data_IF_545274821920
#
_entry.id   IF_545274821920
#
_cell.length_a   1.000
_cell.length_b   1.000
_cell.length_c   1.000
_cell.angle_alpha   90.00
_cell.angle_beta   90.00
_cell.angle_gamma   90.00
#
_symmetry.space_group_name_H-M   'P 1'
#
loop_
_entity.id
_entity.type
_entity.pdbx_description
1 polymer ?
#
# COMPACT_ATOMS: atom_id res chain seq x y z
N UNK A 1 12.69 0.16 24.22
CA UNK A 1 13.23 -0.74 25.36
C UNK A 1 12.18 -2.07 25.98
N UNK A 2 11.13 -2.26 25.54
CA UNK A 2 11.03 -3.33 25.98
C UNK A 2 11.68 -4.60 25.38
N UNK A 3 11.92 -4.63 23.99
CA UNK A 3 13.01 -6.15 23.60
C UNK A 3 13.91 -6.37 24.82
N UNK A 4 14.65 -4.99 25.65
CA UNK A 4 16.06 -5.47 26.77
C UNK A 4 15.03 -5.98 27.91
N UNK A 5 13.42 -5.59 28.39
CA UNK A 5 13.37 -6.11 29.36
C UNK A 5 12.99 -7.50 29.09
N UNK A 6 12.18 -7.92 28.21
CA UNK A 6 12.17 -9.27 27.56
C UNK A 6 13.17 -10.00 27.30
N UNK A 7 14.53 -9.88 27.23
CA UNK A 7 15.58 -10.33 27.10
C UNK A 7 15.94 -10.15 28.68
N UNK A 8 15.86 -9.56 29.61
CA UNK A 8 15.57 -9.59 30.60
C UNK A 8 15.40 -10.59 31.45
N UNK A 9 13.77 -10.34 31.35
CA UNK A 9 13.06 -11.40 31.69
C UNK A 9 13.52 -12.86 31.32
N UNK A 10 13.53 -12.82 30.02
CA UNK A 10 14.26 -14.07 29.22
C UNK A 10 15.15 -15.01 29.90
N UNK A 11 16.09 -13.89 30.22
CA UNK A 11 17.41 -14.31 31.36
C UNK A 11 17.41 -14.80 32.76
N UNK A 12 16.51 -14.35 33.39
CA UNK A 12 16.14 -14.71 34.68
C UNK A 12 14.97 -15.94 34.95
N UNK A 13 13.95 -16.24 33.97
CA UNK A 13 12.92 -16.92 33.98
C UNK A 13 12.78 -17.57 32.44
N UNK A 14 13.96 -17.67 31.62
CA UNK A 14 13.74 -18.60 30.47
C UNK A 14 13.55 -17.79 29.42
N UNK A 15 13.34 -18.45 27.95
CA UNK A 15 13.05 -17.65 27.08
C UNK A 15 11.28 -18.33 26.62
N UNK A 16 10.87 -17.65 26.71
CA UNK A 16 9.18 -18.17 25.22
C UNK A 16 9.40 -19.81 24.98
N UNK A 17 9.00 -20.33 25.81
CA UNK A 17 8.29 -22.13 25.10
C UNK A 17 7.61 -22.44 24.34
N UNK A 18 7.61 -22.92 23.22
CA UNK A 18 6.93 -23.33 22.86
C UNK A 18 5.97 -24.67 23.45
N UNK A 19 4.50 -24.50 23.44
CA UNK A 19 4.48 -25.94 24.29
C UNK A 19 5.19 -27.18 23.79
N UNK A 20 5.91 -27.37 22.83
CA UNK A 20 6.33 -28.71 22.18
C UNK A 20 7.83 -28.37 22.94
N UNK A 21 8.25 -28.03 23.19
CA UNK A 21 9.88 -27.32 23.64
C UNK A 21 10.36 -28.04 24.68
N UNK A 22 11.36 -28.70 24.94
CA UNK A 22 12.04 -29.25 25.96
C UNK A 22 12.75 -28.49 27.56
N UNK A 23 11.63 -27.05 27.26
CA UNK A 23 12.61 -26.03 28.37
C UNK A 23 11.38 -26.27 29.29
N UNK A 24 11.62 -25.87 30.78
CA UNK A 24 10.52 -25.94 31.86
C UNK A 24 9.71 -24.64 31.72
N UNK A 25 8.46 -24.94 31.39
CA UNK A 25 7.68 -23.81 30.92
C UNK A 25 6.57 -23.04 32.46
N UNK A 26 6.38 -21.93 32.40
CA UNK A 26 5.95 -21.36 33.61
C UNK A 26 4.15 -22.14 33.24
N UNK A 27 3.28 -22.48 33.75
CA UNK A 27 2.19 -22.89 33.92
C UNK A 27 1.24 -21.83 33.59
N UNK A 28 1.34 -20.59 34.05
CA UNK A 28 0.27 -19.25 34.13
C UNK A 28 1.16 -17.96 32.93
N UNK A 29 2.45 -18.55 32.25
CA UNK A 29 2.95 -17.90 31.23
C UNK A 29 3.61 -18.73 30.35
N UNK A 30 2.75 -19.25 29.45
CA UNK A 30 3.81 -20.67 28.63
C UNK A 30 4.50 -19.83 27.43
N UNK A 31 4.07 -18.74 26.97
CA UNK A 31 4.73 -18.21 25.40
C UNK A 31 5.53 -17.05 25.68
N UNK A 32 6.03 -17.17 27.38
CA UNK A 32 6.77 -16.35 27.77
C UNK A 32 6.86 -14.43 27.25
N UNK A 33 5.29 -14.26 27.55
CA UNK A 33 5.23 -12.47 27.23
C UNK A 33 5.03 -12.14 28.62
N UNK A 34 5.94 -10.85 28.56
CA UNK A 34 5.57 -9.93 30.05
C UNK A 34 4.06 -9.81 30.42
N UNK A 35 3.63 -10.23 31.80
CA UNK A 35 2.37 -10.66 32.54
C UNK A 35 1.91 -8.99 32.41
N UNK A 36 0.65 -8.85 31.72
CA UNK A 36 0.05 -7.37 31.97
C UNK A 36 0.10 -6.49 33.32
N UNK A 37 0.49 -7.18 34.65
CA UNK A 37 0.66 -6.39 35.90
C UNK A 37 2.73 -5.66 35.95
N UNK A 38 3.07 -5.67 34.97
CA UNK A 38 3.93 -4.89 34.17
C UNK A 38 4.09 -3.91 33.49
N UNK A 39 3.58 -3.73 32.43
CA UNK A 39 2.72 -2.85 31.52
C UNK A 39 2.81 -1.28 32.35
N UNK A 40 2.02 -0.56 33.24
CA UNK A 40 2.60 0.06 33.94
C UNK A 40 3.78 0.55 34.98
N UNK A 41 4.50 -0.63 35.37
CA UNK A 41 5.87 0.00 35.93
C UNK A 41 6.73 0.11 34.53
N UNK A 42 6.83 -0.25 33.61
CA UNK A 42 7.19 -0.29 32.67
C UNK A 42 7.38 1.08 31.87
N UNK A 43 5.86 1.92 31.77
CA UNK A 43 5.50 2.60 30.92
C UNK A 43 6.44 3.91 32.06
N UNK A 44 6.65 4.05 33.52
CA UNK A 44 7.40 4.65 34.17
C UNK A 44 8.92 5.11 34.08
N UNK A 45 9.64 3.42 33.44
CA UNK A 45 10.80 3.25 33.52
C UNK A 45 11.37 4.01 31.67
N UNK A 46 10.45 3.94 30.95
CA UNK A 46 10.24 4.38 29.66
C UNK A 46 10.45 5.77 29.75
N UNK A 47 9.57 6.45 30.45
CA UNK A 47 9.44 7.91 31.00
C UNK A 47 10.90 8.29 31.51
N UNK A 48 10.97 7.73 32.67
CA UNK A 48 12.25 8.21 33.33
C UNK A 48 13.83 8.53 32.69
N UNK A 49 13.83 7.10 31.89
CA UNK A 49 15.23 7.12 30.88
C UNK A 49 14.78 7.77 29.85
N UNK A 50 13.88 7.93 29.36
CA UNK A 50 14.06 9.18 28.41
C UNK A 50 14.24 10.19 28.58
N UNK A 51 14.64 10.82 29.99
CA UNK A 51 14.85 11.77 30.61
C UNK A 51 15.97 12.27 31.26
N UNK A 52 16.74 10.65 31.46
CA UNK A 52 17.99 10.92 31.61
C UNK A 52 19.18 11.97 30.95
N UNK A 53 19.08 11.38 29.58
CA UNK A 53 20.18 12.46 28.79
C UNK A 53 19.49 14.01 28.73
N UNK A 54 18.55 14.15 29.22
CA UNK A 54 18.10 15.63 29.39
C UNK A 54 18.55 16.29 31.03
N UNK A 55 18.87 15.63 31.61
CA UNK A 55 19.23 15.73 32.64
C UNK A 55 20.79 16.07 33.04
N UNK A 56 21.53 14.71 32.37
CA UNK A 56 23.02 14.89 31.93
C UNK A 56 23.28 15.98 31.26
N UNK A 57 23.12 16.49 30.27
CA UNK A 57 23.03 17.93 29.13
C UNK A 57 22.68 19.33 30.85
N UNK A 58 21.70 18.77 30.77
CA UNK A 58 21.41 20.34 32.17
C UNK A 58 22.89 19.78 33.11
N UNK A 59 23.25 19.20 33.72
CA UNK A 59 24.75 19.39 34.75
C UNK A 59 25.82 19.22 33.87
N UNK A 60 25.95 19.06 32.48
CA UNK A 60 27.23 19.00 31.94
C UNK A 60 27.00 20.61 31.69
N UNK A 61 25.88 21.38 31.08
CA UNK A 61 25.71 22.94 31.12
C UNK A 61 25.97 23.65 32.40
N UNK A 62 25.57 22.80 33.53
CA UNK A 62 25.22 23.73 34.99
C UNK A 62 27.29 24.09 35.28
N UNK A 63 27.47 22.59 35.43
CA UNK A 63 29.45 22.67 35.46
C UNK A 63 30.25 23.42 34.32
N UNK A 64 30.09 23.07 32.91
CA UNK A 64 30.44 24.27 32.59
C UNK A 64 30.27 25.64 32.31
N UNK A 65 28.90 26.23 33.15
CA UNK A 65 28.75 27.16 33.37
C UNK A 65 29.48 28.23 34.48
N UNK A 66 30.31 27.03 35.33
CA UNK A 66 30.94 27.11 36.36
C UNK A 66 32.32 27.26 36.36
N UNK A 67 32.92 27.58 34.77
CA UNK A 67 34.39 28.17 34.35
C UNK A 67 34.50 29.28 34.53
N UNK A 68 35.36 30.16 35.09
CA UNK A 68 35.34 31.83 34.45
C UNK A 68 36.24 32.11 33.61
N UNK A 69 36.88 31.00 32.74
CA UNK A 69 38.08 31.40 31.77
C UNK A 69 37.26 31.51 30.50
N UNK A 70 35.67 30.77 30.70
CA UNK A 70 35.12 30.29 28.91
C UNK A 70 34.14 31.83 28.26
N UNK A 71 34.24 32.91 28.92
CA UNK A 71 32.91 33.64 28.41
C UNK A 71 33.12 33.97 26.90
N UNK A 72 34.26 34.15 26.22
CA UNK A 72 33.81 34.25 24.50
C UNK A 72 33.08 32.85 24.27
N UNK A 73 33.67 31.65 25.27
CA UNK A 73 33.47 29.83 24.36
C UNK A 73 32.17 29.87 24.46
N UNK A 74 31.50 30.57 25.99
CA UNK A 74 30.59 30.21 26.23
C UNK A 74 29.43 31.05 25.30
N UNK A 75 29.15 32.33 25.45
CA UNK A 75 28.92 33.19 24.01
C UNK A 75 28.14 32.17 23.02
N UNK A 76 29.45 31.76 22.39
CA UNK A 76 29.26 31.26 21.10
C UNK A 76 28.57 29.76 21.19
N UNK A 77 28.88 29.07 22.73
CA UNK A 77 28.27 28.06 22.54
C UNK A 77 26.68 27.88 22.67
N UNK A 78 26.25 28.81 23.65
CA UNK A 78 25.01 29.95 23.71
C UNK A 78 24.34 29.85 22.27
N UNK A 79 25.33 31.06 22.00
CA UNK A 79 24.57 31.18 20.16
C UNK A 79 24.05 29.87 19.64
N UNK A 80 25.12 28.94 19.20
CA UNK A 80 24.91 27.75 18.24
C UNK A 80 23.90 27.04 19.37
N UNK A 81 23.67 26.72 20.17
CA UNK A 81 22.49 26.38 21.30
C UNK A 81 21.38 26.74 20.89
N UNK A 82 21.14 28.27 20.88
CA UNK A 82 20.22 29.20 20.43
C UNK A 82 19.75 29.25 19.55
N UNK A 83 20.50 29.07 18.28
CA UNK A 83 20.35 28.86 16.94
C UNK A 83 19.70 27.43 16.84
N UNK A 84 20.53 26.28 17.20
CA UNK A 84 19.53 25.42 17.28
C UNK A 84 18.35 24.92 17.67
N UNK A 85 18.20 25.21 18.45
CA UNK A 85 16.73 25.34 19.26
C UNK A 85 15.62 26.22 18.15
N UNK A 86 16.40 27.27 18.09
CA UNK A 86 15.44 28.36 17.03
C UNK A 86 15.22 27.24 15.47
N UNK A 87 16.33 26.79 15.14
CA UNK A 87 16.40 25.63 13.69
C UNK A 87 15.28 24.60 14.14
N UNK A 88 15.29 24.32 15.29
CA UNK A 88 14.04 22.79 15.24
C UNK A 88 12.68 23.48 15.80
N UNK A 89 12.75 24.63 16.24
CA UNK A 89 11.54 25.43 16.55
C UNK A 89 10.94 25.42 15.51
N UNK A 90 11.52 26.37 14.70
CA UNK A 90 10.98 26.71 13.11
C UNK A 90 10.81 25.31 11.92
N UNK A 91 11.63 24.55 12.07
CA UNK A 91 11.18 23.24 11.81
C UNK A 91 9.90 22.22 11.95
N UNK A 92 9.69 22.52 13.37
CA UNK A 92 8.53 21.85 13.74
C UNK A 92 7.11 22.88 13.36
N UNK A 93 7.62 24.08 13.42
CA UNK A 93 6.45 25.29 13.09
C UNK A 93 6.27 24.92 11.28
N UNK A 94 7.57 24.91 10.69
CA UNK A 94 7.10 24.66 9.02
C UNK A 94 6.61 23.51 8.40
N UNK A 95 7.00 22.80 9.16
CA UNK A 95 6.40 20.70 8.85
C UNK A 95 5.78 20.84 8.69
N UNK A 96 4.59 21.32 9.22
CA UNK A 96 3.00 20.97 8.97
C UNK A 96 2.39 21.51 7.71
N UNK A 97 2.94 22.48 7.79
CA UNK A 97 2.61 23.51 6.20
C UNK A 97 2.79 22.89 4.77
N UNK A 98 4.57 22.77 5.32
CA UNK A 98 5.16 21.45 4.26
C UNK A 98 4.69 20.57 4.20
N UNK A 99 3.95 19.56 5.03
CA UNK A 99 3.48 18.38 4.70
C UNK A 99 2.41 18.22 4.02
N UNK A 100 1.44 19.32 4.47
CA UNK A 100 0.03 19.68 4.02
C UNK A 100 0.33 19.88 2.37
N UNK A 101 1.29 20.64 1.62
CA UNK A 101 1.53 20.86 0.66
C UNK A 101 2.29 19.63 -0.14
N UNK A 102 3.19 18.65 0.26
CA UNK A 102 3.63 17.68 0.13
C UNK A 102 2.60 16.54 -0.30
N UNK A 103 1.44 16.60 0.64
CA UNK A 103 0.01 15.34 0.83
C UNK A 103 -0.55 15.84 -0.85
N UNK A 104 -1.03 17.27 -0.88
CA UNK A 104 -1.51 18.01 -2.15
C UNK A 104 -0.59 17.78 -3.59
N UNK A 105 0.72 17.62 -3.37
CA UNK A 105 1.32 17.26 -4.43
C UNK A 105 1.61 15.83 -4.80
N UNK A 106 1.38 15.23 -4.11
CA UNK A 106 1.67 13.94 -4.15
C UNK A 106 -0.10 12.78 -4.65
N UNK A 107 -0.96 13.98 -4.17
CA UNK A 107 -2.47 13.84 -4.28
C UNK A 107 -2.55 13.71 -5.81
N UNK A 108 -1.99 15.02 -6.64
CA UNK A 108 -1.86 15.52 -7.41
C UNK A 108 -1.23 14.57 -8.56
N UNK A 109 -0.18 14.23 -8.41
CA UNK A 109 0.96 13.59 -9.27
C UNK A 109 -0.10 12.26 -9.15
N UNK A 110 -0.54 11.46 -8.08
CA UNK A 110 -1.33 10.23 -8.21
C UNK A 110 -2.81 10.57 -9.15
N UNK A 111 -2.84 11.39 -8.79
CA UNK A 111 -4.67 11.99 -9.78
C UNK A 111 -4.36 11.80 -11.18
N UNK A 112 -3.06 12.53 -11.70
CA UNK A 112 -2.60 12.32 -12.86
C UNK A 112 -1.87 10.98 -13.11
N UNK A 113 -1.21 10.06 -12.99
CA UNK A 113 -0.73 8.80 -12.77
C UNK A 113 -2.03 8.33 -12.92
N UNK A 114 -3.21 7.89 -11.83
CA UNK A 114 -4.18 7.21 -12.00
C UNK A 114 -4.87 7.73 -13.44
N UNK A 115 -5.61 8.62 -13.42
CA UNK A 115 -5.88 9.56 -14.73
C UNK A 115 -5.07 8.68 -15.78
N UNK A 116 -3.94 8.55 -16.18
CA UNK A 116 -3.31 8.35 -17.32
C UNK A 116 -2.95 6.63 -17.34
N UNK A 117 -3.16 6.02 -16.05
CA UNK A 117 -3.11 4.28 -16.29
C UNK A 117 -4.59 4.11 -16.33
N UNK A 118 -5.79 4.71 -15.64
CA UNK A 118 -7.06 4.36 -16.28
C UNK A 118 -7.44 4.61 -17.74
N UNK A 119 -7.18 5.61 -18.43
CA UNK A 119 -7.20 5.82 -19.57
C UNK A 119 -6.16 4.99 -20.48
N UNK A 120 -4.96 4.34 -20.20
CA UNK A 120 -4.01 3.79 -20.30
C UNK A 120 -4.50 2.35 -20.50
N UNK A 121 -5.59 1.73 -19.63
CA UNK A 121 -5.61 0.41 -19.54
C UNK A 121 -5.77 -0.72 -20.98
N UNK A 122 -4.63 -0.88 -20.93
CA UNK A 122 -4.84 -2.05 -21.82
C UNK A 122 -5.19 -3.36 -21.49
N UNK A 123 -6.02 -4.15 -22.31
CA UNK A 123 -7.50 -5.29 -21.57
C UNK A 123 -6.38 -6.02 -21.24
N UNK A 124 -6.69 -6.56 -19.70
CA UNK A 124 -5.75 -7.55 -18.98
C UNK A 124 -5.76 -8.69 -20.37
N UNK A 125 -4.69 -9.03 -21.06
CA UNK A 125 -4.27 -9.80 -22.42
C UNK A 125 -4.02 -11.42 -21.11
N UNK A 126 -5.31 -11.97 -20.68
CA UNK A 126 -5.21 -13.15 -20.32
C UNK A 126 -4.63 -14.06 -22.13
N UNK A 127 -3.62 -13.78 -22.09
CA UNK A 127 -3.21 -15.00 -23.16
C UNK A 127 -3.56 -16.35 -22.92
N UNK A 128 -4.29 -17.25 -23.37
CA UNK A 128 -4.37 -18.00 -23.60
C UNK A 128 -5.57 -18.73 -24.93
N UNK A 129 -4.94 -19.12 -26.02
CA UNK A 129 -5.28 -19.72 -27.04
C UNK A 129 -5.14 -18.98 -28.08
N UNK A 130 -4.10 -19.33 -29.24
CA UNK A 130 -3.73 -19.20 -30.22
C UNK A 130 -4.41 -18.47 -31.29
N UNK A 131 -3.63 -17.89 -32.53
CA UNK A 131 -4.34 -17.24 -33.35
C UNK A 131 -4.67 -18.44 -34.58
N UNK A 132 -5.81 -18.58 -34.35
CA UNK A 132 -6.39 -19.72 -35.38
C UNK A 132 -6.88 -19.14 -36.61
N UNK A 133 -6.51 -19.35 -37.69
CA UNK A 133 -6.70 -18.98 -39.07
C UNK A 133 -8.32 -18.38 -38.55
N UNK A 134 -8.40 -16.75 -39.47
CA UNK A 134 -9.41 -16.57 -39.70
C UNK A 134 -9.82 -15.00 -38.71
N UNK A 135 -8.61 -14.82 -37.94
CA UNK A 135 -8.27 -13.73 -37.68
C UNK A 135 -8.29 -12.43 -37.44
N UNK A 136 -9.52 -12.12 -37.07
CA UNK A 136 -10.47 -10.89 -36.67
C UNK A 136 -10.66 -10.52 -34.97
N UNK A 137 -10.87 -11.90 -34.52
CA UNK A 137 -11.46 -11.68 -33.04
C UNK A 137 -10.54 -13.09 -32.17
N UNK A 138 -10.07 -12.76 -31.40
CA UNK A 138 -9.82 -13.92 -29.84
C UNK A 138 -11.27 -14.60 -29.66
N UNK A 139 -10.74 -15.86 -29.17
CA UNK A 139 -11.54 -16.71 -28.50
C UNK A 139 -12.89 -16.22 -27.55
N UNK A 140 -12.26 -15.40 -26.42
CA UNK A 140 -13.15 -14.95 -25.69
C UNK A 140 -13.92 -13.96 -26.30
N UNK A 141 -13.58 -13.54 -27.27
CA UNK A 141 -14.24 -11.85 -28.04
C UNK A 141 -15.34 -12.60 -28.99
N UNK A 142 -15.40 -13.99 -29.31
CA UNK A 142 -15.95 -14.38 -30.12
C UNK A 142 -17.35 -14.71 -28.89
N UNK A 143 -17.05 -15.62 -27.69
CA UNK A 143 -17.67 -15.65 -27.12
C UNK A 143 -18.61 -14.61 -26.69
N UNK A 144 -18.22 -13.54 -25.99
CA UNK A 144 -18.78 -12.24 -25.76
C UNK A 144 -19.47 -11.70 -26.77
N UNK A 145 -19.41 -11.90 -28.50
CA UNK A 145 -20.09 -11.45 -29.64
C UNK A 145 -21.22 -12.18 -29.61
N UNK A 146 -21.00 -13.66 -29.32
CA UNK A 146 -21.94 -14.58 -29.27
C UNK A 146 -23.44 -14.18 -28.65
N UNK A 147 -22.87 -13.67 -27.00
CA UNK A 147 -23.63 -13.16 -26.08
C UNK A 147 -24.52 -11.64 -26.38
N UNK A 148 -23.45 -10.90 -27.26
CA UNK A 148 -24.17 -9.78 -27.59
C UNK A 148 -24.74 -10.34 -28.58
N UNK A 149 -25.06 -11.17 -29.50
CA UNK A 149 -26.10 -11.14 -30.56
C UNK A 149 -27.15 -11.87 -30.29
N UNK A 150 -27.20 -12.55 -29.03
CA UNK A 150 -28.31 -13.22 -27.93
C UNK A 150 -29.35 -11.98 -27.12
N UNK A 151 -28.34 -10.90 -27.02
CA UNK A 151 -29.37 -9.89 -26.68
C UNK A 151 -28.98 -9.83 -25.43
N UNK A 152 -27.94 -10.23 -24.53
CA UNK A 152 -27.86 -10.13 -23.12
C UNK A 152 -27.20 -8.44 -22.87
N UNK A 153 -27.66 -8.16 -21.54
CA UNK A 153 -26.99 -6.75 -21.44
C UNK A 153 -25.74 -7.41 -21.02
N UNK A 154 -24.76 -5.95 -20.42
CA UNK A 154 -23.33 -6.26 -19.89
C UNK A 154 -23.09 -6.98 -18.78
N UNK A 155 -24.35 -7.07 -18.07
CA UNK A 155 -24.42 -7.72 -16.44
C UNK A 155 -24.38 -8.78 -16.58
N UNK A 156 -25.45 -9.67 -17.56
CA UNK A 156 -25.64 -11.09 -18.08
C UNK A 156 -24.70 -11.54 -18.40
N UNK A 157 -23.96 -10.95 -19.31
CA UNK A 157 -22.61 -11.36 -20.12
C UNK A 157 -21.67 -11.63 -18.94
N UNK A 158 -21.48 -10.33 -17.83
CA UNK A 158 -20.47 -10.34 -16.98
C UNK A 158 -20.97 -12.07 -15.74
N UNK A 159 -22.45 -12.09 -15.37
CA UNK A 159 -22.50 -13.43 -14.56
C UNK A 159 -22.13 -14.10 -15.03
N UNK A 160 -23.04 -14.67 -16.59
CA UNK A 160 -22.45 -15.70 -17.24
C UNK A 160 -20.94 -16.05 -17.59
N UNK A 161 -19.59 -15.10 -17.98
CA UNK A 161 -18.50 -15.13 -18.19
C UNK A 161 -17.47 -15.14 -16.93
N UNK A 162 -18.42 -15.04 -15.64
CA UNK A 162 -17.63 -14.44 -14.25
C UNK A 162 -16.65 -13.87 -14.62
N UNK A 163 -16.97 -12.36 -14.81
CA UNK A 163 -16.22 -11.70 -15.12
C UNK A 163 -17.05 -9.91 -14.34
N UNK A 164 -16.43 -8.83 -14.44
CA UNK A 164 -17.07 -7.74 -13.96
C UNK A 164 -17.72 -7.35 -15.03
N UNK A 165 -19.15 -6.40 -14.76
CA UNK A 165 -20.05 -5.44 -15.63
C UNK A 165 -19.00 -4.55 -16.44
N UNK A 166 -18.10 -3.73 -15.84
CA UNK A 166 -17.16 -2.92 -16.27
C UNK A 166 -16.02 -3.64 -17.46
N UNK A 167 -15.73 -5.19 -17.16
CA UNK A 167 -14.72 -5.77 -18.09
C UNK A 167 -15.54 -5.82 -19.28
N UNK A 168 -17.11 -6.55 -18.94
CA UNK A 168 -18.08 -7.07 -20.31
C UNK A 168 -17.91 -5.49 -21.35
N UNK A 169 -18.21 -4.56 -20.11
CA UNK A 169 -18.27 -3.18 -21.24
C UNK A 169 -17.46 -3.00 -22.22
N UNK A 170 -15.85 -3.44 -21.36
CA UNK A 170 -15.09 -3.53 -22.08
C UNK A 170 -14.37 -4.45 -23.20
N UNK A 171 -14.94 -5.00 -22.83
CA UNK A 171 -14.75 -6.51 -24.23
C UNK A 171 -15.92 -6.04 -24.82
N UNK A 172 -16.90 -5.67 -25.28
CA UNK A 172 -17.73 -5.31 -26.32
C UNK A 172 -17.32 -3.80 -26.80
N UNK A 173 -16.59 -3.04 -25.91
CA UNK A 173 -16.42 -1.62 -26.41
C UNK A 173 -15.04 -2.71 -27.70
N UNK A 174 -13.97 -2.59 -27.54
CA UNK A 174 -13.13 -3.19 -28.60
C UNK A 174 -13.60 -4.66 -29.36
N UNK A 175 -14.23 -4.86 -29.33
CA UNK A 175 -14.96 -5.73 -30.47
C UNK A 175 -15.77 -4.84 -31.57
N UNK A 176 -16.43 -3.97 -31.10
CA UNK A 176 -16.86 -2.73 -31.97
C UNK A 176 -15.94 -2.05 -32.54
N UNK A 177 -14.78 -1.77 -32.01
CA UNK A 177 -13.30 -1.17 -32.50
C UNK A 177 -12.80 -2.09 -33.25
N UNK A 178 -12.73 -3.22 -33.12
CA UNK A 178 -11.66 -4.36 -34.28
C UNK A 178 -12.90 -4.69 -35.18
N UNK A 179 -14.37 -4.57 -35.10
CA UNK A 179 -15.11 -4.59 -36.01
C UNK A 179 -15.48 -3.21 -36.94
N UNK A 180 -15.10 -2.00 -36.80
CA UNK A 180 -15.42 -0.94 -37.48
C UNK A 180 -16.68 -0.39 -36.64
N UNK A 181 -17.50 -1.03 -35.88
CA UNK A 181 -19.22 -1.52 -35.86
C UNK A 181 -19.46 -0.15 -34.73
N UNK A 182 -20.18 0.46 -34.85
CA UNK A 182 -20.47 2.03 -34.07
C UNK A 182 -21.82 1.17 -32.73
N UNK A 183 -22.60 0.00 -32.58
CA UNK A 183 -23.57 -0.27 -32.15
C UNK A 183 -23.58 -1.76 -32.12
N UNK A 184 -24.08 -2.46 -30.86
CA UNK A 184 -24.62 -3.88 -30.61
C UNK A 184 -25.56 -4.58 -31.92
N UNK A 185 -26.00 -3.64 -32.11
CA UNK A 185 -27.30 -4.51 -33.33
C UNK A 185 -26.72 -4.31 -34.54
N UNK A 186 -25.53 -3.85 -34.81
CA UNK A 186 -24.91 -3.76 -35.90
C UNK A 186 -23.56 -4.92 -35.60
N UNK A 187 -23.37 -5.26 -34.58
CA UNK A 187 -22.77 -6.59 -34.00
C UNK A 187 -23.28 -8.07 -34.28
N UNK A 188 -24.44 -7.86 -33.95
CA UNK A 188 -25.52 -9.10 -33.86
C UNK A 188 -25.74 -9.13 -35.20
N UNK A 189 -25.72 -8.62 -36.15
CA UNK A 189 -26.10 -8.26 -37.46
C UNK A 189 -24.86 -9.00 -38.55
N UNK A 190 -23.83 -8.39 -38.08
CA UNK A 190 -22.43 -8.82 -38.71
C UNK A 190 -22.17 -10.22 -38.32
N UNK A 191 -22.46 -10.84 -37.15
CA UNK A 191 -22.54 -12.18 -36.40
C UNK A 191 -23.34 -13.07 -37.67
N UNK A 192 -24.70 -12.67 -37.47
CA UNK A 192 -25.80 -13.57 -38.39
C UNK A 192 -25.08 -13.71 -39.93
N UNK A 193 -24.74 -12.69 -40.47
CA UNK A 193 -24.32 -12.57 -41.91
C UNK A 193 -23.06 -13.62 -42.47
N UNK A 194 -22.45 -13.67 -40.74
CA UNK A 194 -20.98 -14.26 -41.28
C UNK A 194 -21.33 -15.82 -41.09
N UNK A 195 -22.35 -16.68 -39.79
CA UNK A 195 -22.64 -17.63 -39.41
C UNK A 195 -23.34 -18.05 -40.66
N UNK A 196 -24.40 -17.20 -41.45
CA UNK A 196 -25.33 -17.49 -42.88
C UNK A 196 -24.41 -18.18 -44.13
N UNK A 197 -23.12 -17.40 -44.29
CA UNK A 197 -21.95 -17.25 -44.89
C UNK A 197 -20.78 -18.92 -44.59
N UNK A 198 -20.64 -18.47 -43.84
CA UNK A 198 -20.07 -20.17 -42.97
C UNK A 198 -20.67 -21.28 -43.29
N UNK A 199 -22.01 -21.60 -43.62
CA UNK A 199 -23.05 -22.52 -43.70
C UNK A 199 -23.44 -22.71 -45.24
N UNK A 200 -23.14 -21.59 -45.97
CA UNK A 200 -22.96 -21.67 -47.01
C UNK A 200 -21.59 -22.14 -47.77
N UNK A 201 -20.38 -22.58 -47.04
CA UNK A 201 -19.14 -22.37 -47.41
C UNK A 201 -18.86 -24.07 -47.01
N UNK A 202 -19.75 -25.35 -46.54
CA UNK A 202 -19.53 -25.99 -46.01
C UNK A 202 -19.93 -27.41 -46.45
N UNK A 203 -19.29 -28.79 -46.28
CA UNK A 203 -17.42 -28.77 -46.01
C UNK A 203 -16.62 -29.41 -47.19
#
# INVERSE_FOLDING_TARGET
MQGLMILVWCLLDGPAANPDSDWQVDPDNPVGVLPHSWEEPLAVVDDWVLQVPFVLVLVALAVRLRQPEAREQMRMLLLATAAFVLLVVLGHALWPAAADVLDLLGAVLLGVGFGATLLRTPPPETEDGSILEDGTLSTREREVLELVAEGLTNKEIADRLFISPITARNHVSRILGKLELENRTQAATWLNRRKADQRLRGP
#
